data_IF_281165116300
#
_entry.id   IF_281165116300
#
_cell.length_a   1.000
_cell.length_b   1.000
_cell.length_c   1.000
_cell.angle_alpha   90.00
_cell.angle_beta   90.00
_cell.angle_gamma   90.00
#
_symmetry.space_group_name_H-M   'P 1'
#
loop_
_entity.id
_entity.type
_entity.pdbx_description
1 polymer ?
#
# COMPACT_ATOMS: atom_id res chain seq x y z
N UNK A 1 24.34 16.78 6.86
CA UNK A 1 22.63 16.03 7.19
C UNK A 1 23.11 15.45 8.35
N UNK A 2 22.16 15.76 9.32
CA UNK A 2 22.01 14.74 10.62
C UNK A 2 21.69 13.31 10.64
N UNK A 3 22.41 12.66 10.97
CA UNK A 3 21.93 10.86 10.97
C UNK A 3 20.73 10.99 11.75
N UNK A 4 19.78 10.45 11.06
CA UNK A 4 18.19 9.97 11.46
C UNK A 4 18.52 8.93 12.15
N UNK A 5 17.62 9.43 13.66
CA UNK A 5 17.33 8.19 14.63
C UNK A 5 16.83 7.39 14.03
N UNK A 6 17.06 5.45 14.20
CA UNK A 6 16.00 4.50 14.00
C UNK A 6 14.63 5.03 13.99
N UNK A 7 14.49 5.43 15.02
CA UNK A 7 12.85 6.10 15.21
C UNK A 7 12.25 6.94 13.98
N UNK A 8 13.09 7.99 13.72
CA UNK A 8 12.50 8.94 12.64
C UNK A 8 12.62 7.70 11.25
N UNK A 9 13.30 6.82 11.19
CA UNK A 9 13.76 6.44 9.80
C UNK A 9 12.58 5.68 9.99
N UNK A 10 11.97 5.05 11.07
CA UNK A 10 10.31 4.15 10.89
C UNK A 10 9.59 4.43 10.87
N UNK A 11 9.36 6.06 11.41
CA UNK A 11 8.43 6.74 11.15
C UNK A 11 8.16 7.22 9.78
N UNK A 12 9.27 7.88 9.13
CA UNK A 12 9.64 7.84 7.83
C UNK A 12 8.64 6.95 6.73
N UNK A 13 9.47 6.11 7.32
CA UNK A 13 9.00 4.67 6.47
C UNK A 13 7.43 4.25 6.09
N UNK A 14 6.93 4.71 7.54
CA UNK A 14 5.63 4.17 7.87
C UNK A 14 4.58 5.58 7.23
N UNK A 15 5.13 6.69 7.00
CA UNK A 15 4.38 7.74 5.99
C UNK A 15 4.41 7.32 4.89
N UNK A 16 5.78 7.27 4.04
CA UNK A 16 5.84 6.45 2.97
C UNK A 16 4.69 5.66 2.48
N UNK A 17 4.64 5.12 3.22
CA UNK A 17 4.01 3.09 2.85
C UNK A 17 2.33 3.59 3.18
N UNK A 18 2.02 5.06 3.73
CA UNK A 18 0.72 5.09 3.74
C UNK A 18 0.20 6.24 2.90
N UNK A 19 0.91 6.97 2.22
CA UNK A 19 1.09 8.28 1.10
C UNK A 19 0.70 6.99 0.30
N UNK A 20 1.87 6.13 -0.33
CA UNK A 20 1.49 4.67 -1.27
C UNK A 20 0.39 4.38 -1.35
N UNK A 21 -0.02 3.33 0.13
CA UNK A 21 -1.86 3.21 -0.53
C UNK A 21 -2.37 3.91 -0.88
N UNK A 22 -2.96 5.32 -0.48
CA UNK A 22 -3.70 6.19 -1.09
C UNK A 22 -3.32 6.27 -2.26
N UNK A 23 -1.97 6.25 -3.28
CA UNK A 23 -1.85 6.25 -3.95
C UNK A 23 -2.62 5.00 -5.03
N UNK A 24 -2.45 4.02 -4.39
CA UNK A 24 -3.11 2.92 -5.03
C UNK A 24 -4.34 2.58 -5.12
N UNK A 25 -5.08 3.45 -4.26
CA UNK A 25 -6.33 3.43 -4.53
C UNK A 25 -6.85 4.31 -5.22
N UNK A 26 -6.04 5.21 -5.38
CA UNK A 26 -6.64 6.39 -6.45
C UNK A 26 -6.43 5.49 -7.63
N UNK A 27 -5.62 4.87 -7.99
CA UNK A 27 -4.94 4.19 -9.19
C UNK A 27 -6.06 3.00 -9.69
N UNK A 28 -6.43 1.84 -8.11
CA UNK A 28 -7.15 1.09 -8.93
C UNK A 28 -8.99 1.59 -9.13
N UNK A 29 -8.93 2.38 -8.03
CA UNK A 29 -10.39 3.27 -8.71
C UNK A 29 -10.70 3.61 -10.26
N UNK A 30 -9.69 4.13 -10.66
CA UNK A 30 -9.70 4.60 -11.80
C UNK A 30 -9.14 3.85 -13.16
N UNK A 31 -8.29 2.53 -12.99
CA UNK A 31 -8.24 1.63 -13.53
C UNK A 31 -9.85 0.86 -13.43
N UNK A 32 -10.82 0.98 -12.52
CA UNK A 32 -11.89 0.02 -12.33
C UNK A 32 -12.82 0.70 -13.18
N UNK A 33 -12.73 2.13 -12.95
CA UNK A 33 -13.77 2.85 -14.13
C UNK A 33 -13.66 2.42 -15.49
N UNK A 34 -12.31 2.35 -15.77
CA UNK A 34 -12.07 2.54 -17.04
C UNK A 34 -12.21 0.73 -17.83
N UNK A 35 -11.99 -0.09 -16.94
CA UNK A 35 -12.44 -1.66 -17.30
C UNK A 35 -14.18 -1.92 -17.69
N UNK A 36 -14.88 -0.70 -16.35
CA UNK A 36 -16.55 -0.61 -16.88
C UNK A 36 -16.61 0.34 -18.35
N UNK A 37 -15.75 1.23 -18.86
CA UNK A 37 -16.09 1.62 -19.94
C UNK A 37 -15.69 1.34 -21.41
N UNK A 38 -14.80 0.68 -21.09
CA UNK A 38 -13.85 -0.01 -22.11
C UNK A 38 -14.01 -1.32 -22.34
N UNK A 39 -13.97 -2.33 -23.23
CA UNK A 39 -13.85 -3.70 -23.22
C UNK A 39 -12.10 -3.60 -23.22
N UNK A 40 -11.37 -4.46 -22.56
CA UNK A 40 -10.35 -4.69 -22.68
C UNK A 40 -9.58 -5.11 -23.96
N UNK A 41 -10.18 -5.36 -25.10
CA UNK A 41 -10.01 -5.18 -26.45
C UNK A 41 -9.38 -3.58 -27.28
N UNK A 42 -10.32 -2.95 -26.62
CA UNK A 42 -10.38 -1.38 -27.57
C UNK A 42 -9.21 -0.86 -26.25
N UNK A 43 -9.40 -1.49 -25.08
CA UNK A 43 -8.19 -0.46 -24.17
C UNK A 43 -6.49 -1.48 -24.89
N UNK A 44 -6.92 -2.47 -25.10
CA UNK A 44 -5.35 -2.78 -25.83
C UNK A 44 -4.93 -2.26 -26.92
N UNK A 45 -5.71 -2.16 -28.04
CA UNK A 45 -5.72 -1.34 -29.08
C UNK A 45 -5.05 0.30 -29.32
N UNK A 46 -6.05 1.12 -28.23
CA UNK A 46 -5.37 2.12 -27.91
C UNK A 46 -4.72 2.27 -27.68
N UNK A 47 -3.93 1.92 -26.45
CA UNK A 47 -2.59 2.29 -25.83
C UNK A 47 -1.34 1.39 -25.90
N UNK A 48 -1.98 -0.10 -26.72
CA UNK A 48 -1.06 -1.07 -27.04
C UNK A 48 -0.63 -1.98 -25.54
N UNK A 49 -1.71 -2.09 -25.07
CA UNK A 49 -1.52 -2.65 -23.44
C UNK A 49 -1.73 -4.23 -24.29
N UNK A 50 -1.47 -5.39 -23.44
CA UNK A 50 -1.99 -6.71 -23.84
C UNK A 50 -3.26 -6.47 -23.07
N UNK A 51 -4.53 -7.74 -23.82
CA UNK A 51 -5.93 -7.58 -23.03
C UNK A 51 -6.04 -7.82 -22.35
N UNK A 52 -5.12 -8.62 -21.57
CA UNK A 52 -5.08 -8.82 -19.90
C UNK A 52 -4.73 -8.35 -18.86
N UNK A 53 -4.58 -7.00 -19.81
CA UNK A 53 -3.01 -6.32 -18.85
C UNK A 53 -3.85 -5.17 -17.68
N UNK A 54 -5.33 -4.42 -17.57
CA UNK A 54 -5.72 -4.12 -16.70
C UNK A 54 -6.90 -5.02 -15.68
N UNK A 55 -6.84 -6.37 -15.94
CA UNK A 55 -7.30 -7.27 -15.34
C UNK A 55 -6.22 -7.62 -14.11
N UNK A 56 -4.96 -8.04 -14.63
CA UNK A 56 -3.36 -8.17 -14.26
C UNK A 56 -3.22 -7.19 -12.83
N UNK A 57 -3.30 -5.98 -14.23
CA UNK A 57 -2.59 -4.66 -13.06
C UNK A 57 -3.68 -4.51 -11.77
N UNK A 58 -4.80 -4.60 -11.92
CA UNK A 58 -5.57 -4.90 -10.51
C UNK A 58 -5.58 -5.90 -9.42
N UNK A 59 -5.28 -6.73 -10.31
CA UNK A 59 -4.80 -8.00 -9.15
C UNK A 59 -3.40 -7.84 -8.51
N UNK A 60 -2.67 -7.52 -9.30
CA UNK A 60 -1.12 -6.60 -8.39
C UNK A 60 -1.51 -5.75 -7.49
N UNK A 61 -2.16 -4.29 -7.99
CA UNK A 61 -2.44 -3.81 -6.74
C UNK A 61 -3.15 -4.03 -5.24
N UNK A 62 -3.84 -5.23 -5.63
CA UNK A 62 -4.68 -6.10 -4.86
C UNK A 62 -3.61 -6.93 -3.33
N UNK A 63 -2.72 -7.19 -4.47
CA UNK A 63 -1.07 -7.92 -3.67
C UNK A 63 -0.77 -7.19 -2.84
N UNK A 64 -0.16 -5.81 -3.45
CA UNK A 64 0.29 -5.03 -2.89
C UNK A 64 0.20 -4.12 -1.65
N UNK A 65 -1.18 -3.98 -1.97
CA UNK A 65 -2.22 -3.47 -0.62
C UNK A 65 -2.33 -4.51 0.15
N UNK A 66 -2.56 -6.02 -0.08
CA UNK A 66 -2.54 -6.45 1.05
C UNK A 66 -1.44 -6.89 2.11
N UNK A 67 -0.24 -6.53 1.20
CA UNK A 67 1.36 -6.55 1.93
C UNK A 67 0.96 -5.07 3.17
N UNK A 68 0.96 -3.98 2.11
CA UNK A 68 0.73 -2.76 3.38
C UNK A 68 -0.12 -2.61 4.77
N UNK A 69 -1.65 -3.24 4.67
CA UNK A 69 -1.97 -3.13 5.42
C UNK A 69 -1.93 -4.79 6.50
N UNK A 70 -0.54 -5.32 6.30
CA UNK A 70 0.07 -6.87 7.18
C UNK A 70 1.01 -5.90 7.53
N UNK A 71 1.52 -5.30 7.02
CA UNK A 71 2.61 -4.21 7.79
C UNK A 71 2.44 -3.70 8.96
N UNK A 72 0.88 -2.60 8.60
CA UNK A 72 0.62 -1.68 9.34
C UNK A 72 -0.24 -2.64 10.79
N UNK A 73 -0.91 -3.59 10.45
CA UNK A 73 -0.78 -4.69 11.50
C UNK A 73 0.26 -5.38 12.31
N UNK A 74 1.12 -5.80 11.57
CA UNK A 74 2.81 -5.78 12.76
C UNK A 74 3.00 -4.71 13.54
N UNK A 75 3.19 -3.48 12.77
CA UNK A 75 4.08 -2.58 13.35
C UNK A 75 2.47 -1.65 14.71
N UNK A 76 1.61 -1.86 14.02
CA UNK A 76 0.53 -1.67 15.62
C UNK A 76 0.79 -2.84 16.77
N UNK A 77 0.72 -3.80 16.48
CA UNK A 77 0.86 -5.17 17.89
C UNK A 77 2.34 -4.55 17.95
N UNK A 78 3.50 -4.42 17.25
CA UNK A 78 4.85 -4.28 18.04
C UNK A 78 4.60 -2.78 19.44
N UNK A 79 4.05 -2.05 18.72
CA UNK A 79 3.64 -0.41 20.00
C UNK A 79 2.81 -0.85 21.34
N UNK A 80 1.34 -1.82 20.82
CA UNK A 80 1.05 -2.27 21.96
C UNK A 80 1.63 -2.98 22.96
N UNK A 81 2.30 -4.25 22.63
CA UNK A 81 3.29 -5.10 23.57
C UNK A 81 4.68 -3.68 23.83
N UNK A 82 4.77 -2.78 23.39
CA UNK A 82 6.25 -1.45 24.33
C UNK A 82 5.25 -1.13 25.12
N UNK A 83 4.09 -0.47 24.91
CA UNK A 83 3.83 0.31 25.79
C UNK A 83 2.90 -0.22 27.24
N UNK A 84 2.57 -1.75 26.67
CA UNK A 84 2.58 -2.79 28.08
C UNK A 84 3.91 -3.17 28.40
N UNK A 85 4.89 -3.30 27.70
CA UNK A 85 5.91 -3.86 28.52
C UNK A 85 6.23 -2.63 29.77
N UNK A 86 6.62 -1.33 29.06
CA UNK A 86 6.80 0.00 30.25
C UNK A 86 5.46 0.35 31.07
N UNK A 87 4.48 -0.72 31.03
CA UNK A 87 3.46 -0.54 32.29
C UNK A 87 4.14 -1.13 33.58
N UNK A 88 4.35 -2.67 32.44
CA UNK A 88 5.02 -3.64 33.73
C UNK A 88 6.60 -3.78 34.50
N UNK A 89 6.91 -3.00 33.67
CA UNK A 89 8.76 -2.15 34.93
C UNK A 89 8.34 -1.08 35.41
N UNK A 90 7.22 -0.15 35.89
CA UNK A 90 6.81 0.52 36.61
C UNK A 90 6.59 0.36 38.26
N UNK A 91 6.08 -1.00 38.53
CA UNK A 91 5.57 -1.62 39.56
C UNK A 91 6.75 -2.14 40.51
#
# INVERSE_FOLDING_TARGET
MLAQTPREKAEATLLAMKEFERYLEGMERDLSRTSKKFSNREVAQGVGFVAAGIHEALNYLAIVRKVIQKTERVVARRNIRAENATVSTSD
#
